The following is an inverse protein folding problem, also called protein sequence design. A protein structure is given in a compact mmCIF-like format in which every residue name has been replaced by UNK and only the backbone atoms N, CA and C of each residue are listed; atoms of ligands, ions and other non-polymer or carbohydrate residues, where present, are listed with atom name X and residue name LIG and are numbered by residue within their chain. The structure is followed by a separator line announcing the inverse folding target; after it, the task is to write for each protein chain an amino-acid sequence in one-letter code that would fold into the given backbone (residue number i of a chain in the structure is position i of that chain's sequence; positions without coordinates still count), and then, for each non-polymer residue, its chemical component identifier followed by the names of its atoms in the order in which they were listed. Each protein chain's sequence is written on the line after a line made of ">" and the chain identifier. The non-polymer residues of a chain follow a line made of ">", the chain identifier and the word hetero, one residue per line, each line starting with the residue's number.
data_IF_909314772894
#
_entry.id   IF_909314772894
#
_cell.length_a   1.000
_cell.length_b   1.000
_cell.length_c   1.000
_cell.angle_alpha   90.00
_cell.angle_beta   90.00
_cell.angle_gamma   90.00
#
_symmetry.space_group_name_H-M   'P 1'
#
loop_
_entity.id
_entity.type
_entity.pdbx_description
1 polymer ?
#
# COMPACT_ATOMS: atom_id res chain seq x y z
N UNK A 1 -37.97 -33.17 -5.94
CA UNK A 1 -37.48 -32.80 -5.12
C UNK A 1 -35.71 -32.17 -4.74
N UNK A 2 -35.04 -31.81 -5.86
CA UNK A 2 -33.70 -32.10 -5.72
C UNK A 2 -32.93 -30.37 -4.86
N UNK A 3 -32.70 -30.73 -3.52
CA UNK A 3 -32.02 -28.92 -3.13
C UNK A 3 -30.71 -29.41 -3.90
N UNK A 4 -30.64 -28.49 -4.24
CA UNK A 4 -28.94 -27.90 -4.91
C UNK A 4 -28.35 -26.75 -3.42
N UNK A 5 -27.48 -27.69 -2.61
CA UNK A 5 -26.62 -26.55 -1.94
C UNK A 5 -25.27 -26.17 -2.68
N UNK A 6 -25.75 -24.76 -3.01
CA UNK A 6 -24.39 -24.11 -3.66
C UNK A 6 -23.73 -23.51 -2.94
N UNK A 7 -22.09 -24.32 -2.42
CA UNK A 7 -21.39 -23.49 -1.77
C UNK A 7 -20.84 -22.33 -2.05
N UNK A 8 -21.38 -20.96 -1.38
CA UNK A 8 -20.61 -19.49 -1.96
C UNK A 8 -18.73 -19.72 -1.85
N UNK A 9 -18.26 -19.68 -2.69
CA UNK A 9 -17.00 -19.24 -2.74
C UNK A 9 -16.88 -17.69 -2.26
N UNK A 10 -15.67 -17.91 -1.24
CA UNK A 10 -15.35 -16.49 -0.43
C UNK A 10 -14.94 -15.69 -2.04
N UNK A 11 -15.55 -14.26 -1.71
CA UNK A 11 -14.66 -13.26 -2.78
C UNK A 11 -14.04 -12.61 -2.01
N UNK A 12 -12.92 -12.73 -3.10
CA UNK A 12 -11.66 -12.29 -2.53
C UNK A 12 -11.42 -10.55 -2.89
N UNK A 13 -11.33 -9.32 -2.28
CA UNK A 13 -11.43 -8.14 -2.49
C UNK A 13 -11.32 -7.87 -3.62
N UNK A 14 -12.43 -7.55 -4.98
CA UNK A 14 -12.23 -6.83 -5.92
C UNK A 14 -12.21 -5.20 -5.56
N UNK A 15 -10.89 -4.74 -6.14
CA UNK A 15 -11.17 -3.22 -6.13
C UNK A 15 -10.41 -2.26 -7.32
N UNK A 16 -10.87 -2.41 -7.90
CA UNK A 16 -11.24 -1.67 -8.95
C UNK A 16 -12.49 -1.06 -9.64
N UNK A 17 -13.03 -0.53 -8.74
CA UNK A 17 -14.50 0.74 -9.70
C UNK A 17 -14.59 1.69 -8.95
N UNK A 18 -13.41 2.46 -9.73
CA UNK A 18 -13.89 3.94 -10.13
C UNK A 18 -15.19 4.54 -10.20
N UNK A 19 -16.04 4.78 -9.40
CA UNK A 19 -17.44 5.17 -9.71
C UNK A 19 -16.80 6.63 -10.80
N UNK A 20 -17.30 6.93 -11.73
CA UNK A 20 -17.45 8.27 -12.80
C UNK A 20 -17.90 9.46 -12.20
N UNK A 21 -16.14 10.00 -12.04
CA UNK A 21 -16.61 11.77 -11.92
C UNK A 21 -14.82 12.30 -11.36
N UNK A 22 -14.45 12.59 -12.60
CA UNK A 22 -13.24 13.83 -12.75
C UNK A 22 -11.83 13.17 -12.76
N UNK A 23 -11.00 13.70 -13.92
CA UNK A 23 -9.54 13.27 -13.66
C UNK A 23 -8.77 14.57 -12.60
N UNK A 24 -8.05 13.28 -11.84
CA UNK A 24 -6.89 14.21 -11.08
C UNK A 24 -6.89 14.04 -9.30
N UNK A 25 -8.69 13.03 -8.88
CA UNK A 25 -8.47 12.45 -7.58
C UNK A 25 -8.92 10.98 -7.89
N UNK A 26 -7.73 9.75 -7.77
CA UNK A 26 -8.53 8.45 -7.26
C UNK A 26 -9.36 8.94 -5.93
N UNK A 27 -10.75 8.22 -6.24
CA UNK A 27 -11.53 7.81 -5.14
C UNK A 27 -11.10 7.16 -3.82
N UNK A 28 -11.21 7.55 -2.85
CA UNK A 28 -10.59 7.22 -1.52
C UNK A 28 -11.01 5.86 -1.88
N UNK A 29 -10.74 4.67 -1.81
CA UNK A 29 -11.03 3.30 -1.37
C UNK A 29 -11.57 3.30 -0.11
N UNK A 30 -12.78 3.64 0.66
CA UNK A 30 -13.15 3.41 1.47
C UNK A 30 -12.85 2.08 2.42
N UNK A 31 -12.08 1.06 2.00
CA UNK A 31 -11.81 -0.71 2.22
C UNK A 31 -10.04 -0.56 2.29
N UNK A 32 -9.54 -1.04 3.21
CA UNK A 32 -8.09 -1.76 3.16
C UNK A 32 -8.00 -3.23 3.91
N UNK A 33 -7.69 -4.26 2.44
CA UNK A 33 -7.29 -5.21 3.30
C UNK A 33 -5.50 -5.93 3.54
N UNK A 34 -5.60 -5.99 4.78
CA UNK A 34 -4.21 -7.10 4.77
C UNK A 34 -4.50 -8.41 4.36
N UNK A 35 -3.33 -9.07 5.09
CA UNK A 35 -3.12 -10.85 4.81
C UNK A 35 -4.38 -11.13 5.60
N UNK A 36 -4.65 -10.63 6.81
CA UNK A 36 -5.51 -11.19 7.80
C UNK A 36 -6.51 -9.85 9.09
N UNK A 37 -6.66 -8.81 8.17
CA UNK A 37 -7.00 -8.27 8.53
C UNK A 37 -7.47 -7.04 7.52
N UNK A 38 -8.60 -6.07 8.28
CA UNK A 38 -9.25 -5.31 7.03
C UNK A 38 -9.26 -4.29 7.94
N UNK A 39 -9.38 -2.84 7.55
CA UNK A 39 -10.01 -1.45 8.17
C UNK A 39 -10.81 -0.70 7.03
N UNK A 40 -11.44 -0.08 7.11
CA UNK A 40 -12.43 0.96 6.78
C UNK A 40 -11.90 2.40 7.17
N UNK A 41 -12.32 3.44 6.05
CA UNK A 41 -12.59 4.54 6.29
C UNK A 41 -14.50 4.64 6.23
N UNK A 42 -14.75 5.52 7.27
CA UNK A 42 -16.00 5.81 7.50
C UNK A 42 -16.17 7.11 6.24
N UNK A 43 -17.67 7.37 6.80
CA UNK A 43 -17.84 8.80 5.97
C UNK A 43 -17.73 10.28 6.60
N UNK A 44 -17.49 9.89 8.01
CA UNK A 44 -16.72 10.75 8.72
C UNK A 44 -15.18 11.23 9.00
N UNK A 45 -14.61 10.49 7.68
CA UNK A 45 -13.05 10.04 8.11
C UNK A 45 -12.36 9.57 9.31
N UNK A 46 -13.02 8.96 9.52
CA UNK A 46 -12.51 7.94 11.21
C UNK A 46 -12.08 6.40 10.16
N UNK A 47 -11.40 5.85 11.41
CA UNK A 47 -11.14 4.55 10.66
C UNK A 47 -11.20 3.71 11.86
N UNK A 48 -11.86 2.48 11.14
CA UNK A 48 -12.31 1.16 11.63
C UNK A 48 -11.96 -0.29 11.82
N UNK A 49 -11.20 -0.64 12.28
CA UNK A 49 -10.59 -1.99 11.60
C UNK A 49 -11.13 -3.41 12.42
N UNK A 50 -10.90 -4.51 12.16
CA UNK A 50 -10.87 -5.86 12.45
C UNK A 50 -10.34 -6.91 11.87
N UNK A 51 -10.58 -8.29 12.69
CA UNK A 51 -9.34 -9.23 11.85
C UNK A 51 -8.27 -9.75 13.46
N UNK A 52 -7.53 -10.01 12.62
CA UNK A 52 -6.10 -10.36 13.27
C UNK A 52 -5.80 -9.12 14.16
N UNK A 53 -5.12 -9.19 15.46
CA UNK A 53 -4.41 -8.03 15.99
C UNK A 53 -3.03 -8.51 16.40
N UNK A 54 -2.74 -9.87 16.66
CA UNK A 54 -1.17 -10.18 17.35
C UNK A 54 -0.19 -8.84 17.42
N UNK A 55 0.10 -8.22 16.47
CA UNK A 55 0.74 -6.66 16.57
C UNK A 55 0.30 -5.40 16.36
N UNK A 56 -1.22 -5.31 17.34
CA UNK A 56 -1.45 -3.95 17.33
C UNK A 56 -2.24 -4.06 15.94
N UNK A 57 -2.25 -4.30 14.81
CA UNK A 57 -2.95 -3.76 13.76
C UNK A 57 -4.07 -3.38 13.62
N UNK A 58 -5.02 -3.56 14.21
CA UNK A 58 -5.98 -2.68 14.90
C UNK A 58 -6.10 -1.37 15.27
N UNK A 59 -4.82 -0.74 15.97
CA UNK A 59 -4.79 0.46 15.85
C UNK A 59 -5.45 0.65 17.67
N UNK A 60 -6.24 -0.30 18.18
CA UNK A 60 -7.50 0.11 19.17
C UNK A 60 -6.37 -0.28 20.97
N UNK A 61 -5.06 0.16 20.59
CA UNK A 61 -4.37 0.39 21.69
C UNK A 61 -4.38 -1.45 22.42
N UNK A 62 -4.78 -2.20 21.91
CA UNK A 62 -4.88 -3.73 22.67
C UNK A 62 -4.03 -4.66 21.49
N UNK A 63 -3.58 -5.74 21.57
CA UNK A 63 -3.28 -7.13 20.81
C UNK A 63 -4.47 -8.02 20.66
N UNK A 64 -5.49 -8.26 21.36
CA UNK A 64 -6.76 -8.35 20.54
C UNK A 64 -7.82 -8.90 19.55
N UNK A 65 -7.21 -9.79 19.05
CA UNK A 65 -7.91 -10.16 17.91
C UNK A 65 -9.64 -9.51 17.49
N UNK A 66 -10.14 -9.55 16.70
CA UNK A 66 -11.83 -8.60 16.81
C UNK A 66 -12.47 -9.34 15.23
N UNK A 67 -12.84 -10.70 15.20
CA UNK A 67 -13.06 -11.50 14.58
C UNK A 67 -14.41 -11.13 13.91
N UNK A 68 -15.58 -10.41 14.62
CA UNK A 68 -16.94 -10.44 14.14
C UNK A 68 -17.37 -8.84 14.43
N UNK A 69 -16.32 -8.16 14.82
CA UNK A 69 -16.54 -6.43 15.26
C UNK A 69 -15.79 -5.42 14.97
N UNK A 70 -15.91 -4.40 14.13
CA UNK A 70 -14.90 -3.51 13.63
C UNK A 70 -14.90 -2.86 15.02
N UNK A 71 -13.75 -2.10 15.37
CA UNK A 71 -13.52 -1.75 16.17
C UNK A 71 -12.54 -0.05 15.78
N UNK A 72 -12.99 0.72 16.53
CA UNK A 72 -12.23 2.25 16.03
C UNK A 72 -10.77 2.12 16.50
N UNK A 73 -10.31 2.98 15.51
CA UNK A 73 -8.87 2.71 15.38
C UNK A 73 -8.52 4.62 16.65
N UNK A 74 -7.50 3.74 17.45
CA UNK A 74 -7.09 5.14 18.90
C UNK A 74 -6.75 6.53 18.07
N UNK A 75 -7.85 7.24 18.16
CA UNK A 75 -7.49 8.86 18.03
C UNK A 75 -7.35 9.21 16.54
N UNK A 76 -8.32 8.38 15.54
CA UNK A 76 -8.65 8.64 14.24
C UNK A 76 -10.22 8.39 14.00
N UNK A 77 -10.63 9.45 14.35
CA UNK A 77 -12.37 9.28 14.33
C UNK A 77 -12.60 10.65 13.46
N UNK A 78 -11.40 11.15 12.53
CA UNK A 78 -12.05 11.81 11.57
C UNK A 78 -10.72 12.05 10.74
N UNK A 79 -10.69 13.01 10.01
CA UNK A 79 -9.66 13.98 9.63
C UNK A 79 -9.13 12.69 8.13
N UNK A 80 -9.02 11.30 8.58
CA UNK A 80 -7.99 10.60 7.52
C UNK A 80 -8.98 11.07 5.80
N UNK A 81 -8.31 10.63 4.44
CA UNK A 81 -8.52 10.76 3.58
C UNK A 81 -8.61 9.23 2.45
N UNK A 82 -7.37 8.54 3.28
CA UNK A 82 -7.41 7.25 2.89
C UNK A 82 -6.98 6.41 3.78
N UNK A 83 -6.55 4.91 4.18
CA UNK A 83 -6.71 3.36 4.72
C UNK A 83 -5.70 2.71 4.00
N UNK A 84 -4.50 2.07 4.45
CA UNK A 84 -3.59 0.94 3.59
C UNK A 84 -3.84 -0.51 4.54
N UNK A 85 -3.51 -1.75 4.41
CA UNK A 85 -3.00 -2.26 5.66
C UNK A 85 -2.04 -3.51 4.76
N UNK A 86 -0.62 -3.14 5.23
CA UNK A 86 -0.15 -4.98 4.79
C UNK A 86 -0.16 -5.69 5.43
N UNK A 87 0.85 -6.70 5.43
CA UNK A 87 1.08 -7.96 5.85
C UNK A 87 0.30 -7.71 8.06
N UNK A 88 1.09 -7.08 8.28
CA UNK A 88 1.14 -6.98 9.97
C UNK A 88 1.41 -5.43 10.12
N UNK A 89 1.05 -4.45 9.79
CA UNK A 89 0.85 -3.08 10.00
C UNK A 89 -0.17 -2.41 9.48
N UNK A 90 -0.44 -1.11 9.43
CA UNK A 90 -1.75 0.00 9.24
C UNK A 90 -1.30 1.08 8.56
N UNK A 91 -1.50 1.64 7.41
CA UNK A 91 -1.26 3.01 7.70
C UNK A 91 -2.23 3.87 7.16
N UNK A 92 -2.46 5.15 7.44
CA UNK A 92 -3.92 6.07 7.05
C UNK A 92 -3.19 7.38 6.80
N UNK A 93 -3.82 8.00 5.68
CA UNK A 93 -3.36 9.37 5.18
C UNK A 93 -4.24 10.53 5.87
N UNK A 94 -4.20 11.13 6.00
CA UNK A 94 -4.41 12.57 6.52
C UNK A 94 -4.93 13.19 5.42
N UNK A 95 -5.91 14.11 5.86
CA UNK A 95 -6.15 15.30 4.97
C UNK A 95 -4.99 16.58 4.64
N UNK A 96 -4.83 16.60 5.69
CA UNK A 96 -3.51 17.50 5.28
C UNK A 96 -2.34 17.17 4.93
N UNK A 97 -2.15 16.01 3.91
CA UNK A 97 -1.21 15.03 3.74
C UNK A 97 0.01 14.21 4.39
N UNK A 98 -0.32 14.17 5.77
CA UNK A 98 0.70 13.42 6.75
C UNK A 98 0.26 12.04 6.33
N UNK A 99 0.95 11.27 7.38
CA UNK A 99 1.05 10.05 7.19
C UNK A 99 0.71 9.46 8.88
N UNK A 100 -0.31 8.39 9.19
CA UNK A 100 -0.03 7.60 10.62
C UNK A 100 -0.15 6.20 10.37
N UNK A 101 1.15 5.22 11.19
CA UNK A 101 0.87 3.82 10.66
C UNK A 101 0.61 3.33 12.45
N UNK A 102 0.79 2.26 12.55
CA UNK A 102 0.76 1.71 13.73
C UNK A 102 0.25 -0.22 12.72
N UNK A 103 0.84 -0.65 14.05
CA UNK A 103 1.21 -2.30 14.36
C UNK A 103 2.38 -2.99 14.14
N UNK A 104 2.72 -3.63 13.57
CA UNK A 104 4.48 -4.76 14.03
C UNK A 104 5.36 -3.59 12.95
N UNK A 105 6.25 -3.48 13.69
CA UNK A 105 7.85 -2.38 13.23
C UNK A 105 8.94 -2.82 13.51
N UNK A 106 9.29 -4.04 13.60
CA UNK A 106 10.56 -4.77 13.59
C UNK A 106 11.52 -4.43 12.50
N UNK A 107 10.75 -3.89 11.10
CA UNK A 107 11.24 -3.50 9.83
C UNK A 107 11.56 -2.43 10.00
N UNK A 108 11.25 -1.14 10.78
CA UNK A 108 10.59 0.34 10.65
C UNK A 108 9.58 0.46 9.66
N UNK A 109 8.86 -0.11 9.32
CA UNK A 109 7.34 -0.38 8.25
C UNK A 109 6.57 1.14 8.62
N UNK A 110 6.67 1.09 10.03
CA UNK A 110 6.02 2.55 10.67
C UNK A 110 6.62 3.66 10.42
N UNK A 111 7.48 3.80 10.08
CA UNK A 111 8.45 5.28 9.43
C UNK A 111 8.70 6.24 10.32
N UNK A 112 8.44 5.72 11.64
CA UNK A 112 8.70 6.96 13.09
C UNK A 112 10.23 7.03 13.65
N UNK A 113 10.96 6.77 12.57
CA UNK A 113 12.36 6.65 13.08
C UNK A 113 12.76 5.36 13.67
N UNK A 114 11.68 4.45 14.45
CA UNK A 114 12.09 3.35 15.64
C UNK A 114 11.57 1.94 14.80
N UNK A 115 12.48 0.92 15.75
CA UNK A 115 11.77 -0.77 14.94
C UNK A 115 11.02 -1.15 16.37
N UNK A 116 9.89 -0.06 16.87
CA UNK A 116 9.02 -0.70 18.10
C UNK A 116 7.68 -0.68 17.68
N UNK A 117 7.03 -1.69 17.64
CA UNK A 117 5.87 -1.92 17.10
C UNK A 117 4.69 -0.88 18.06
N UNK A 118 3.93 -0.54 17.28
CA UNK A 118 2.60 0.69 18.13
C UNK A 118 1.17 -0.18 17.67
N UNK A 119 0.79 -0.08 19.26
CA UNK A 119 -0.41 -0.39 19.51
C UNK A 119 -1.24 0.61 19.05
N UNK A 120 -1.08 1.78 18.59
CA UNK A 120 -2.05 2.69 18.51
C UNK A 120 -1.10 3.41 17.14
N UNK A 121 -1.57 4.80 16.47
CA UNK A 121 -0.99 5.25 15.74
C UNK A 121 -0.24 6.00 15.80
N UNK A 122 1.18 6.67 15.14
CA UNK A 122 2.09 6.96 15.38
C UNK A 122 2.48 8.07 13.82
N UNK A 123 2.75 9.20 14.13
CA UNK A 123 2.84 10.16 12.60
C UNK A 123 3.98 9.34 12.11
N UNK A 124 4.14 9.49 10.99
CA UNK A 124 5.57 8.79 9.67
C UNK A 124 6.34 10.44 9.76
N UNK A 125 7.55 10.01 10.01
CA UNK A 125 8.44 11.31 9.89
C UNK A 125 9.12 12.30 8.51
N UNK A 126 8.52 13.14 8.26
CA UNK A 126 8.94 14.01 6.84
C UNK A 126 7.98 13.61 5.98
N UNK A 127 7.24 13.37 6.23
CA UNK A 127 5.70 13.76 5.42
C UNK A 127 4.43 14.23 5.53
N UNK A 128 4.76 15.18 6.69
CA UNK A 128 3.64 16.42 6.96
C UNK A 128 3.32 17.22 6.31
N UNK A 129 2.05 16.99 5.26
CA UNK A 129 1.76 18.16 4.44
C UNK A 129 2.22 17.54 2.45
N UNK A 130 2.82 16.55 2.20
CA UNK A 130 3.50 15.98 1.61
C UNK A 130 2.97 14.74 0.62
N UNK A 131 1.98 13.80 1.48
CA UNK A 131 1.94 12.80 0.87
C UNK A 131 0.27 12.49 0.16
N UNK A 132 0.16 12.49 -1.07
CA UNK A 132 -1.44 12.42 -1.78
C UNK A 132 -1.72 10.90 -1.90
N UNK A 133 -1.05 9.95 -2.30
CA UNK A 133 -1.79 8.46 -1.52
C UNK A 133 -0.36 7.76 -0.58
N UNK A 134 -0.46 6.24 -0.03
CA UNK A 134 0.30 5.46 0.96
C UNK A 134 -0.26 4.07 0.46
N UNK A 135 0.80 3.39 -0.24
CA UNK A 135 0.51 1.98 0.02
C UNK A 135 1.91 1.06 0.76
N UNK A 136 0.86 0.21 1.77
CA UNK A 136 1.55 -0.93 2.76
C UNK A 136 1.65 -2.21 1.74
N UNK A 137 3.04 -2.82 1.80
CA UNK A 137 3.13 -4.22 1.33
C UNK A 137 3.41 -4.93 2.63
N UNK A 138 3.95 -5.86 2.69
CA UNK A 138 3.87 -7.06 3.11
C UNK A 138 4.96 -6.30 4.56
N UNK A 139 5.67 -6.06 4.55
CA UNK A 139 6.85 -5.36 5.91
C UNK A 139 7.62 -4.26 5.40
N UNK A 140 6.98 -3.57 4.50
CA UNK A 140 7.23 -2.00 4.13
C UNK A 140 6.58 -1.26 3.52
N UNK A 141 6.69 0.46 3.36
CA UNK A 141 5.75 1.31 3.19
C UNK A 141 5.90 2.03 2.36
N UNK A 142 5.09 2.49 1.01
CA UNK A 142 5.45 4.05 0.05
C UNK A 142 4.63 4.70 0.54
N UNK A 143 4.67 6.00 -0.11
CA UNK A 143 4.53 7.25 0.11
C UNK A 143 4.48 7.45 -1.29
N UNK A 144 3.58 8.27 -2.16
CA UNK A 144 3.44 8.91 -3.47
C UNK A 144 2.91 10.50 -2.94
N UNK A 145 4.00 11.26 -2.89
CA UNK A 145 4.30 12.80 -2.79
C UNK A 145 3.31 13.90 -3.54
N UNK A 146 2.92 14.80 -3.28
CA UNK A 146 2.50 15.70 -3.95
C UNK A 146 3.03 16.40 -5.53
N UNK A 147 4.62 16.55 -4.86
CA UNK A 147 5.26 16.55 -6.41
C UNK A 147 5.62 14.99 -7.33
N UNK A 148 4.56 14.13 -7.00
CA UNK A 148 5.15 13.25 -7.85
C UNK A 148 6.02 12.21 -7.45
N UNK A 149 6.72 12.82 -6.46
CA UNK A 149 7.88 11.75 -6.10
C UNK A 149 7.51 10.53 -5.39
N UNK A 150 8.04 9.38 -5.10
CA UNK A 150 8.16 8.56 -3.95
C UNK A 150 8.93 8.36 -3.03
N UNK A 151 8.13 8.45 -2.00
CA UNK A 151 9.02 7.96 -0.79
C UNK A 151 8.64 5.97 0.05
N UNK A 152 9.61 5.49 -0.07
CA UNK A 152 9.57 3.93 0.72
C UNK A 152 10.73 3.97 2.33
N UNK A 153 9.77 3.02 2.90
CA UNK A 153 10.66 2.97 4.14
C UNK A 153 10.13 1.61 4.54
N UNK A 154 11.08 1.05 5.56
CA UNK A 154 10.89 -0.66 6.47
C UNK A 154 11.46 -1.69 5.76
N UNK A 155 11.52 -2.59 5.57
CA UNK A 155 11.48 -3.88 5.22
C UNK A 155 12.63 -3.57 3.32
N UNK A 156 13.87 -3.75 3.52
CA UNK A 156 14.81 -3.80 1.84
C UNK A 156 15.04 -4.90 1.50
N UNK A 157 15.56 -6.06 2.27
CA UNK A 157 16.49 -7.22 1.87
C UNK A 157 16.21 -7.45 0.39
N UNK A 158 15.40 -7.31 -0.46
CA UNK A 158 15.26 -7.42 -1.37
C UNK A 158 15.15 -6.27 -2.57
N UNK A 159 15.22 -5.31 -2.12
CA UNK A 159 15.57 -3.77 -2.44
C UNK A 159 14.24 -3.44 -2.67
N UNK A 160 13.17 -3.68 -2.18
CA UNK A 160 11.63 -3.05 -2.33
C UNK A 160 11.52 -1.97 -1.85
N UNK A 161 12.34 -0.76 -1.42
CA UNK A 161 12.56 0.22 -1.13
C UNK A 161 13.27 1.19 -2.39
N UNK A 162 13.41 0.64 -3.45
CA UNK A 162 14.26 1.38 -4.61
C UNK A 162 15.41 2.17 -4.02
N UNK A 163 16.13 2.46 -3.49
CA UNK A 163 17.11 3.43 -2.82
C UNK A 163 18.14 3.00 -3.42
N UNK A 164 18.57 1.88 -4.04
CA UNK A 164 19.83 0.91 -4.72
C UNK A 164 20.08 0.43 -3.54
N UNK A 165 19.86 -0.02 -2.32
CA UNK A 165 20.14 -0.31 -1.17
C UNK A 165 19.39 -1.40 -1.06
N UNK A 166 20.20 -2.41 0.04
CA UNK A 166 19.20 -3.46 0.32
C UNK A 166 19.24 -3.43 2.19
N UNK A 167 19.13 -2.40 2.94
CA UNK A 167 19.28 -1.74 3.72
C UNK A 167 17.63 -1.66 4.72
N UNK A 168 17.58 -2.35 5.54
CA UNK A 168 16.30 -1.68 6.05
C UNK A 168 16.12 0.02 6.27
N UNK A 169 15.18 0.29 6.41
CA UNK A 169 14.52 2.33 6.51
C UNK A 169 13.60 2.39 7.77
N UNK A 170 13.89 3.04 8.88
CA UNK A 170 13.00 3.77 9.92
C UNK A 170 12.49 4.98 9.42
N UNK A 171 12.91 5.47 8.58
CA UNK A 171 12.54 6.73 7.86
C UNK A 171 12.55 6.75 6.27
N UNK A 172 11.26 7.70 5.88
CA UNK A 172 11.02 7.66 4.43
C UNK A 172 12.62 7.84 4.03
N UNK A 173 12.56 7.33 2.55
CA UNK A 173 13.90 7.36 1.86
C UNK A 173 13.13 7.72 0.51
N UNK A 174 14.11 8.73 -0.55
CA UNK A 174 13.63 8.67 -1.74
C UNK A 174 14.17 7.81 -2.88
N UNK A 175 12.72 7.10 -3.70
CA UNK A 175 13.09 5.86 -4.75
C UNK A 175 14.25 6.72 -5.75
N UNK A 176 15.01 5.91 -5.94
CA UNK A 176 16.05 6.30 -6.95
C UNK A 176 15.56 6.70 -8.33
N UNK A 177 15.72 7.73 -8.73
CA UNK A 177 14.92 8.17 -9.90
C UNK A 177 13.74 8.33 -10.18
N UNK A 178 12.93 8.75 -9.11
CA UNK A 178 11.16 8.40 -8.93
C UNK A 178 11.00 9.83 -8.01
N UNK A 179 11.79 11.28 -8.31
CA UNK A 179 11.33 12.24 -7.50
C UNK A 179 10.50 13.23 -7.98
N UNK A 180 9.52 12.67 -8.72
CA UNK A 180 8.83 13.38 -9.70
C UNK A 180 8.17 12.55 -10.57
N UNK A 181 7.07 12.45 -11.06
CA UNK A 181 6.35 12.20 -12.63
C UNK A 181 5.50 10.94 -12.60
N UNK A 182 5.47 10.64 -11.56
CA UNK A 182 4.55 9.58 -10.25
C UNK A 182 2.98 9.73 -10.25
N UNK A 183 1.97 8.65 -10.75
CA UNK A 183 0.56 9.32 -10.64
C UNK A 183 0.13 8.32 -9.57
N UNK A 184 0.95 6.93 -9.78
CA UNK A 184 0.40 5.82 -8.74
C UNK A 184 1.31 5.22 -8.33
N UNK A 185 1.25 4.09 -6.88
CA UNK A 185 2.50 3.56 -5.94
C UNK A 185 1.67 2.33 -5.81
N UNK A 186 1.71 1.14 -5.97
CA UNK A 186 1.72 -0.05 -5.39
C UNK A 186 2.65 -0.72 -4.75
N UNK A 187 2.92 -1.24 -3.31
CA UNK A 187 3.31 -1.94 -2.81
C UNK A 187 2.70 -3.62 -2.10
N UNK A 188 3.48 -4.24 -2.33
CA UNK A 188 3.11 -6.14 -2.19
C UNK A 188 4.11 -6.67 -1.06
N UNK A 189 3.97 -7.58 -0.80
CA UNK A 189 4.87 -8.55 0.07
C UNK A 189 6.28 -8.05 -0.16
N UNK A 190 6.95 -8.28 -1.58
CA UNK A 190 8.18 -8.00 -1.42
C UNK A 190 9.15 -6.84 -2.69
N UNK A 191 7.88 -6.30 -3.43
CA UNK A 191 8.45 -5.78 -4.21
C UNK A 191 6.93 -4.69 -4.41
N UNK A 192 7.38 -3.46 -5.27
CA UNK A 192 6.87 -2.08 -5.34
C UNK A 192 7.03 -1.87 -6.80
N UNK A 193 6.06 -1.00 -6.98
CA UNK A 193 5.81 -0.51 -8.72
C UNK A 193 5.48 0.99 -8.49
N UNK A 194 5.22 1.61 -9.55
CA UNK A 194 4.85 3.34 -9.64
C UNK A 194 4.48 3.12 -11.64
N UNK A 195 3.22 3.95 -11.38
CA UNK A 195 2.60 4.35 -12.41
C UNK A 195 3.18 5.36 -12.74
N UNK A 196 3.66 6.18 -14.17
CA UNK A 196 4.62 7.06 -14.52
C UNK A 196 3.05 7.98 -14.79
N UNK A 197 3.54 9.37 -14.79
CA UNK A 197 2.58 10.25 -15.57
C UNK A 197 2.74 10.03 -16.81
N UNK A 198 3.14 9.75 -17.69
CA UNK A 198 3.85 9.61 -19.27
C UNK A 198 3.01 8.15 -19.65
N UNK A 199 2.31 7.50 -18.61
CA UNK A 199 1.60 5.92 -18.90
C UNK A 199 2.68 4.74 -18.50
N UNK A 200 3.85 4.84 -18.14
CA UNK A 200 4.58 3.78 -18.18
C UNK A 200 4.57 3.35 -16.85
N UNK A 201 4.93 2.02 -17.19
CA UNK A 201 4.78 1.29 -15.52
C UNK A 201 6.33 1.22 -15.12
N UNK A 202 7.26 1.37 -13.39
CA UNK A 202 8.14 0.67 -13.45
C UNK A 202 8.24 -0.09 -11.99
N UNK A 203 8.82 -0.73 -12.05
CA UNK A 203 8.87 -1.75 -10.75
C UNK A 203 10.20 -1.97 -9.81
N UNK A 204 10.55 -2.72 -9.01
CA UNK A 204 12.01 -2.66 -8.55
C UNK A 204 11.03 -3.67 -6.66
N UNK A 205 12.15 -4.68 -6.57
CA UNK A 205 12.11 -5.36 -5.36
C UNK A 205 12.31 -7.06 -5.94
N UNK A 206 11.66 -7.62 -5.23
CA UNK A 206 11.84 -8.96 -5.22
C UNK A 206 11.39 -9.08 -7.09
N UNK A 207 12.29 -10.46 -7.58
CA UNK A 207 11.95 -10.74 -8.52
C UNK A 207 11.77 -12.17 -8.85
N UNK A 208 11.69 -12.82 -7.85
CA UNK A 208 12.75 -15.06 -8.16
C UNK A 208 11.35 -15.42 -9.09
N UNK A 209 10.27 -14.55 -9.18
CA UNK A 209 9.33 -14.99 -10.01
C UNK A 209 8.70 -14.40 -11.53
N UNK A 210 9.39 -13.79 -11.54
CA UNK A 210 9.57 -12.50 -12.66
C UNK A 210 8.24 -11.72 -12.38
N UNK A 211 7.73 -11.29 -11.02
CA UNK A 211 7.11 -10.18 -10.73
C UNK A 211 7.05 -8.74 -10.91
N UNK A 212 8.52 -8.46 -11.54
CA UNK A 212 9.15 -7.04 -12.14
C UNK A 212 8.72 -6.94 -13.40
N UNK A 213 7.76 -8.42 -14.40
CA UNK A 213 7.88 -8.07 -15.75
C UNK A 213 8.89 -7.50 -16.77
N UNK A 214 10.15 -7.11 -16.18
CA UNK A 214 11.25 -6.45 -16.78
C UNK A 214 12.10 -8.12 -17.67
N UNK A 215 11.63 -8.85 -17.73
CA UNK A 215 12.15 -9.98 -18.62
C UNK A 215 13.08 -10.79 -18.28
N UNK A 216 13.44 -10.92 -16.68
CA UNK A 216 14.22 -11.45 -15.92
C UNK A 216 13.42 -11.40 -14.63
N UNK A 217 14.31 -13.10 -14.18
CA UNK A 217 14.08 -13.10 -13.09
C UNK A 217 15.20 -12.76 -11.71
N UNK A 218 15.95 -11.83 -11.91
CA UNK A 218 16.60 -10.92 -10.93
C UNK A 218 16.33 -9.55 -10.06
N UNK A 219 16.31 -9.73 -9.01
CA UNK A 219 16.00 -8.82 -8.02
C UNK A 219 16.46 -7.05 -8.58
N UNK A 220 15.74 -6.04 -8.37
CA UNK A 220 15.71 -5.13 -8.76
C UNK A 220 16.21 -4.20 -7.47
N UNK A 221 17.31 -3.20 -6.93
CA UNK A 221 16.86 -2.12 -6.12
C UNK A 221 17.17 -0.90 -6.51
N UNK A 222 16.75 -0.99 -7.60
CA UNK A 222 16.51 0.37 -8.11
C UNK A 222 14.61 0.09 -9.24
N UNK A 223 13.84 0.89 -9.52
CA UNK A 223 12.86 1.02 -10.61
C UNK A 223 13.42 0.58 -12.10
N UNK A 224 13.09 -0.66 -12.45
CA UNK A 224 12.98 -1.05 -13.73
C UNK A 224 11.55 -1.05 -14.66
N UNK A 225 11.93 -0.77 -16.05
CA UNK A 225 10.95 -0.96 -16.85
C UNK A 225 9.97 -1.97 -16.95
N UNK A 226 8.59 -2.23 -17.17
CA UNK A 226 7.69 -3.52 -17.21
C UNK A 226 7.63 -3.28 -18.80
N UNK A 227 8.33 -4.72 -19.67
CA UNK A 227 8.83 -4.78 -20.78
C UNK A 227 7.14 -4.95 -21.48
N UNK A 228 7.12 -3.86 -22.31
CA UNK A 228 5.57 -3.76 -22.55
C UNK A 228 4.89 -2.47 -22.68
N UNK A 229 4.96 -2.24 -21.22
CA UNK A 229 4.66 -0.98 -20.62
C UNK A 229 4.84 0.15 -20.26
N UNK A 230 5.72 0.54 -21.48
CA UNK A 230 6.22 2.22 -21.31
C UNK A 230 4.96 3.06 -21.54
N UNK A 231 4.06 2.99 -21.96
CA UNK A 231 2.81 3.97 -22.12
C UNK A 231 1.66 3.19 -22.09
N UNK A 232 0.55 4.33 -21.78
CA UNK A 232 -0.85 3.68 -21.99
C UNK A 232 -1.51 3.07 -21.19
N UNK A 233 -0.71 3.17 -20.00
CA UNK A 233 -1.26 2.29 -18.72
C UNK A 233 -1.85 3.35 -17.32
N UNK A 234 -3.44 3.11 -17.19
CA UNK A 234 -4.04 4.17 -16.85
C UNK A 234 -4.24 3.81 -15.31
N UNK A 235 -4.11 2.40 -14.77
CA UNK A 235 -4.39 1.87 -13.14
C UNK A 235 -2.97 1.09 -13.12
N UNK A 236 -2.59 0.15 -11.49
CA UNK A 236 -1.79 -0.54 -11.75
C UNK A 236 -2.12 -1.54 -10.13
N UNK A 237 -2.55 -2.45 -10.46
CA UNK A 237 -3.21 -2.85 -8.97
C UNK A 237 -2.32 -4.38 -8.79
N UNK A 238 -2.76 -4.72 -7.38
CA UNK A 238 -1.42 -5.67 -6.84
C UNK A 238 -2.50 -6.81 -6.18
N UNK A 239 -2.25 -8.13 -6.40
CA UNK A 239 -3.06 -9.32 -5.57
C UNK A 239 -1.76 -10.07 -5.13
N UNK A 240 -1.51 -9.91 -3.86
CA UNK A 240 -0.52 -11.20 -3.31
C UNK A 240 0.96 -11.64 -3.67
N UNK A 241 0.69 -12.24 -5.51
CA UNK A 241 1.84 -12.40 -6.18
C UNK A 241 1.82 -11.94 -6.88
N UNK A 242 0.74 -11.17 -7.93
CA UNK A 242 0.34 -10.55 -9.26
C UNK A 242 0.66 -9.02 -9.51
N UNK A 243 0.66 -8.67 -10.37
CA UNK A 243 1.03 -7.40 -10.42
C UNK A 243 0.28 -7.13 -11.80
N UNK A 244 -0.87 -6.42 -11.60
CA UNK A 244 -2.24 -6.18 -12.84
C UNK A 244 -1.58 -4.63 -13.38
N UNK A 245 -2.00 -5.14 -14.73
CA UNK A 245 -1.54 -3.17 -15.09
C UNK A 245 -3.21 -3.00 -16.10
N UNK A 246 -4.11 -2.54 -15.94
CA UNK A 246 -4.97 -1.66 -16.85
C UNK A 246 -4.84 -0.85 -18.18
N UNK A 247 -4.74 -1.16 -19.18
CA UNK A 247 -4.05 -0.04 -20.73
C UNK A 247 -5.70 0.31 -20.45
N UNK A 248 -5.31 1.61 -21.32
CA UNK A 248 -6.20 2.86 -21.65
C UNK A 248 -7.04 1.85 -22.65
N UNK A 249 -6.58 0.52 -23.59
CA UNK A 249 -7.37 0.24 -24.48
C UNK A 249 -8.70 -1.43 -24.00
N UNK A 250 -8.42 -0.94 -22.14
CA UNK A 250 -9.23 -1.63 -21.23
C UNK A 250 -8.79 -3.29 -21.27
N UNK A 251 -7.40 -3.49 -22.16
CA UNK A 251 -6.70 -4.89 -21.49
C UNK A 251 -6.35 -5.17 -20.24
N UNK A 252 -6.14 -5.89 -19.29
CA UNK A 252 -5.41 -6.34 -18.42
C UNK A 252 -4.51 -7.03 -18.93
N UNK A 253 -2.86 -6.69 -18.27
CA UNK A 253 -1.92 -7.29 -18.42
C UNK A 253 -0.81 -8.04 -16.66
#
# INVERSE_FOLDING_TARGET
>A
MMSRVTKAFAAAAVVTVGLLGQPGRAAAEPLAAGSSHTCALTAAGGVKCWGNNDFGRLGDGTMTSRSSTPVDVSGLSSGMTAVTAGDYHTCALTAAGGVKCWGYNAKGQLGDGTSTQRLTPVDVIGLTGSATAVAAGGRHTCALTAAGGVKCWGYNVEGQLGDGTTTDRTTPVDVSGLTSGVTAVAAWDYHTCALTAAGGVKCWGYNGAGQLGDGTTTQRTTPVDVSGLTSGVTAVTADGMHTCALTAAGGVK
#
